data_IF_916041074668
#
_entry.id   IF_916041074668
#
_cell.length_a   1.000
_cell.length_b   1.000
_cell.length_c   1.000
_cell.angle_alpha   90.00
_cell.angle_beta   90.00
_cell.angle_gamma   90.00
#
_symmetry.space_group_name_H-M   'P 1'
#
loop_
_entity.id
_entity.type
_entity.pdbx_description
1 polymer ?
#
# COMPACT_ATOMS: atom_id res chain seq x y z
N UNK A 1 -32.17 7.53 41.37
CA UNK A 1 -31.65 7.38 40.02
C UNK A 1 -32.19 6.67 39.41
N UNK A 2 -32.41 7.34 38.38
CA UNK A 2 -32.86 6.95 36.91
C UNK A 2 -32.34 7.65 35.72
N UNK A 3 -31.30 6.41 34.95
CA UNK A 3 -30.02 7.31 33.99
C UNK A 3 -31.14 6.97 32.50
N UNK A 4 -31.88 7.50 31.84
CA UNK A 4 -32.23 7.68 30.61
C UNK A 4 -30.99 7.60 29.59
N UNK A 5 -31.26 6.41 29.47
CA UNK A 5 -29.97 6.04 27.77
C UNK A 5 -30.64 6.28 26.60
N UNK A 6 -30.46 7.57 25.79
CA UNK A 6 -31.08 7.41 24.80
C UNK A 6 -30.78 5.96 23.61
N UNK A 7 -31.35 5.52 22.95
CA UNK A 7 -31.69 4.57 21.89
C UNK A 7 -31.41 5.42 20.53
N UNK A 8 -30.30 5.37 19.93
CA UNK A 8 -30.53 5.52 18.47
C UNK A 8 -30.22 4.41 17.28
N UNK A 9 -31.58 4.41 17.44
CA UNK A 9 -31.99 3.61 15.69
C UNK A 9 -31.35 4.12 15.15
N UNK A 10 -30.46 3.43 14.46
CA UNK A 10 -29.81 3.69 12.64
C UNK A 10 -30.37 2.26 12.20
N UNK A 11 -31.41 3.01 10.89
CA UNK A 11 -31.57 1.98 10.18
C UNK A 11 -30.86 1.57 9.37
N UNK A 12 -30.62 0.41 9.09
CA UNK A 12 -29.59 -0.39 7.67
C UNK A 12 -30.74 -0.26 6.64
N UNK A 13 -30.52 0.35 6.14
CA UNK A 13 -31.46 0.40 4.33
C UNK A 13 -29.68 -0.32 3.60
N UNK A 14 -30.24 -1.42 3.71
CA UNK A 14 -29.91 -2.56 2.51
C UNK A 14 -30.27 -2.05 1.06
N UNK A 15 -29.22 -1.93 0.03
CA UNK A 15 -29.24 -2.11 -1.09
C UNK A 15 -28.65 -2.59 -2.09
N UNK A 16 -28.37 -3.79 -2.43
CA UNK A 16 -27.42 -4.54 -2.69
C UNK A 16 -27.54 -4.39 -4.18
N UNK A 17 -26.52 -4.38 -4.97
CA UNK A 17 -26.14 -4.44 -6.39
C UNK A 17 -24.96 -4.72 -6.73
N UNK A 18 -24.73 -6.09 -6.64
CA UNK A 18 -23.82 -6.97 -7.20
C UNK A 18 -23.93 -7.49 -8.47
N UNK A 19 -24.15 -6.77 -9.72
CA UNK A 19 -24.28 -7.29 -10.73
C UNK A 19 -23.12 -8.26 -10.96
N UNK A 20 -22.65 -9.58 -11.02
CA UNK A 20 -21.74 -10.86 -11.49
C UNK A 20 -21.96 -10.92 -12.74
N UNK A 21 -21.43 -10.23 -13.75
CA UNK A 21 -21.09 -11.53 -15.38
C UNK A 21 -19.35 -10.82 -15.86
N UNK A 22 -18.85 -11.95 -14.84
CA UNK A 22 -18.52 -13.20 -15.91
C UNK A 22 -16.96 -12.14 -17.04
N UNK A 23 -15.83 -13.02 -17.16
CA UNK A 23 -15.41 -13.47 -18.09
C UNK A 23 -15.00 -13.18 -19.39
N UNK A 24 -13.70 -12.22 -19.15
CA UNK A 24 -12.28 -11.79 -20.30
C UNK A 24 -11.51 -11.48 -19.75
N UNK A 25 -10.45 -12.61 -20.61
CA UNK A 25 -8.88 -11.87 -20.23
C UNK A 25 -8.54 -11.05 -21.61
N UNK A 26 -8.62 -9.88 -21.69
CA UNK A 26 -8.55 -8.84 -22.50
C UNK A 26 -6.88 -8.13 -22.20
N UNK A 27 -5.77 -8.22 -22.88
CA UNK A 27 -4.93 -7.07 -22.47
C UNK A 27 -5.90 -5.91 -22.92
N UNK A 28 -5.95 -4.69 -21.84
CA UNK A 28 -6.29 -3.78 -21.73
C UNK A 28 -4.95 -2.52 -22.33
N UNK A 29 -5.10 -2.81 -23.58
CA UNK A 29 -3.85 -1.35 -24.77
C UNK A 29 -4.88 -0.06 -24.16
N UNK A 30 -3.99 0.38 -22.76
CA UNK A 30 -4.42 1.56 -22.79
C UNK A 30 -4.47 2.54 -23.62
N UNK A 31 -5.72 3.42 -24.05
CA UNK A 31 -5.25 4.19 -24.91
C UNK A 31 -4.81 5.12 -23.73
N UNK A 32 -3.64 5.99 -24.11
CA UNK A 32 -3.11 7.15 -23.39
C UNK A 32 -4.00 8.55 -23.41
N UNK A 33 -4.76 8.67 -22.51
CA UNK A 33 -5.40 9.87 -22.60
C UNK A 33 -4.32 10.51 -22.13
N UNK A 34 -3.57 11.38 -22.90
CA UNK A 34 -3.11 12.71 -22.52
C UNK A 34 -3.30 13.53 -21.73
N UNK A 35 -3.50 13.65 -20.53
CA UNK A 35 -3.88 15.07 -19.83
C UNK A 35 -2.56 15.41 -19.83
N UNK A 36 -2.60 16.88 -19.98
CA UNK A 36 -1.53 17.79 -19.89
C UNK A 36 -1.32 18.40 -18.51
N UNK A 37 0.41 18.35 -18.42
CA UNK A 37 0.58 18.66 -16.96
C UNK A 37 0.34 19.97 -16.82
N UNK A 38 -0.59 20.70 -16.13
CA UNK A 38 -0.82 22.10 -15.71
C UNK A 38 0.42 22.12 -14.51
N UNK A 39 0.94 22.82 -14.67
CA UNK A 39 2.05 24.07 -14.42
C UNK A 39 1.70 24.43 -13.09
N UNK A 40 1.34 23.48 -12.05
CA UNK A 40 1.52 24.45 -10.67
C UNK A 40 2.88 24.65 -9.92
N UNK A 41 3.46 25.40 -10.03
CA UNK A 41 4.57 25.90 -9.81
C UNK A 41 4.19 26.33 -8.28
N UNK A 42 4.28 24.77 -7.37
CA UNK A 42 4.52 24.92 -5.99
C UNK A 42 5.68 25.90 -5.41
N UNK A 43 5.07 27.21 -4.79
CA UNK A 43 5.94 28.23 -4.07
C UNK A 43 6.92 27.14 -3.39
N UNK A 44 8.30 27.55 -3.39
CA UNK A 44 9.11 27.08 -2.08
C UNK A 44 8.16 27.51 -0.57
N UNK A 45 8.27 26.04 -0.24
CA UNK A 45 7.91 25.57 1.06
C UNK A 45 8.46 25.95 1.81
N UNK A 46 9.00 27.47 2.54
CA UNK A 46 9.44 27.60 3.24
C UNK A 46 9.80 26.47 4.71
N UNK A 47 10.98 25.51 4.55
CA UNK A 47 11.16 24.91 5.68
C UNK A 47 11.67 26.09 6.97
N UNK A 48 10.31 25.96 8.14
CA UNK A 48 11.01 26.46 8.96
C UNK A 48 11.45 25.81 9.62
N UNK A 49 12.94 25.96 10.47
CA UNK A 49 13.67 25.14 11.76
C UNK A 49 13.04 25.60 12.78
N UNK A 50 12.80 24.35 12.91
CA UNK A 50 11.71 24.15 14.58
C UNK A 50 12.57 24.94 15.65
N UNK A 51 12.13 26.14 16.00
CA UNK A 51 12.28 26.70 17.11
C UNK A 51 12.64 25.64 18.19
N UNK A 52 13.80 25.58 19.23
CA UNK A 52 14.37 24.71 20.14
C UNK A 52 13.38 24.31 21.21
N UNK A 53 12.11 24.82 21.23
CA UNK A 53 10.71 24.59 22.21
C UNK A 53 9.42 23.76 21.53
N UNK A 54 9.82 23.98 19.90
CA UNK A 54 8.84 23.94 19.41
C UNK A 54 9.20 21.63 19.34
N UNK A 55 10.13 21.07 19.10
CA UNK A 55 10.82 19.73 18.73
C UNK A 55 9.76 18.95 20.12
N UNK A 56 9.90 19.16 21.41
CA UNK A 56 8.72 18.34 22.34
C UNK A 56 7.41 18.52 22.02
N UNK A 57 6.61 19.27 21.59
CA UNK A 57 5.31 19.94 21.12
C UNK A 57 5.27 18.58 20.36
N UNK A 58 6.04 19.21 19.07
CA UNK A 58 6.02 18.23 17.35
C UNK A 58 5.76 16.77 18.02
N UNK A 59 6.97 16.47 18.73
CA UNK A 59 7.02 15.00 19.29
C UNK A 59 5.47 14.60 19.46
N UNK A 60 5.09 15.19 20.08
CA UNK A 60 4.14 14.65 21.34
C UNK A 60 2.63 14.84 20.44
N UNK A 61 3.02 15.64 19.32
CA UNK A 61 1.72 15.84 18.42
C UNK A 61 1.35 14.57 17.29
N UNK A 62 2.77 14.10 17.26
CA UNK A 62 3.16 13.48 15.80
C UNK A 62 3.11 11.54 16.47
N UNK A 63 3.08 11.61 17.94
CA UNK A 63 2.57 10.38 18.54
C UNK A 63 1.59 10.51 18.82
N UNK A 64 0.84 11.26 19.41
CA UNK A 64 -0.81 11.40 19.37
C UNK A 64 -1.25 10.75 17.80
N UNK A 65 -1.08 11.33 16.40
CA UNK A 65 -1.48 11.13 15.29
C UNK A 65 -1.28 9.53 15.34
N UNK A 66 -0.21 8.75 15.37
CA UNK A 66 0.48 7.34 15.29
C UNK A 66 -0.24 6.69 16.29
N UNK A 67 -1.07 7.13 17.83
CA UNK A 67 -1.37 6.39 18.44
C UNK A 67 -3.13 6.06 17.99
N UNK A 68 -3.75 7.10 17.58
CA UNK A 68 -4.55 7.38 17.23
C UNK A 68 -4.77 6.76 15.82
N UNK A 69 -4.40 6.61 15.19
CA UNK A 69 -4.09 5.43 13.81
C UNK A 69 -5.12 6.20 12.86
N UNK A 70 -5.66 7.39 12.97
CA UNK A 70 -6.94 8.12 12.15
C UNK A 70 -5.96 8.22 10.28
N UNK A 71 -4.90 8.13 10.48
CA UNK A 71 -4.43 8.21 9.28
C UNK A 71 -3.83 7.07 8.57
N UNK A 72 -4.02 5.70 9.16
CA UNK A 72 -4.08 4.59 8.90
C UNK A 72 -4.72 4.32 7.73
N UNK A 73 -4.03 3.62 6.68
CA UNK A 73 -5.10 3.31 5.39
C UNK A 73 -5.73 2.15 5.97
N UNK A 74 -6.87 1.76 5.19
CA UNK A 74 -7.61 0.64 4.93
C UNK A 74 -6.88 -0.67 5.15
N UNK A 75 -7.47 -1.31 6.48
CA UNK A 75 -6.79 -2.43 6.76
C UNK A 75 -7.43 -3.62 5.31
N UNK A 76 -6.36 -4.10 5.01
CA UNK A 76 -6.70 -5.20 3.76
C UNK A 76 -6.46 -6.46 4.02
N UNK A 77 -7.53 -7.29 4.28
CA UNK A 77 -7.48 -9.01 4.92
C UNK A 77 -7.56 -9.21 3.55
N UNK A 78 -6.42 -10.35 3.36
CA UNK A 78 -5.94 -11.47 2.11
C UNK A 78 -6.97 -12.14 2.28
N UNK A 79 -7.48 -12.58 0.77
CA UNK A 79 -8.83 -13.28 0.78
C UNK A 79 -9.02 -14.46 0.83
N UNK A 80 -9.40 -15.41 1.55
CA UNK A 80 -9.25 -16.49 1.83
C UNK A 80 -8.93 -17.41 0.50
N UNK A 81 -9.47 -17.23 -0.22
CA UNK A 81 -8.16 -17.99 -1.32
C UNK A 81 -7.00 -17.69 -1.61
N UNK A 82 -6.69 -17.04 -1.65
CA UNK A 82 -5.31 -16.53 -1.61
C UNK A 82 -4.70 -16.33 -0.37
N UNK A 83 -5.29 -16.76 1.03
CA UNK A 83 -4.71 -17.63 2.18
C UNK A 83 -4.37 -19.18 2.01
N UNK A 84 -5.65 -19.45 1.25
CA UNK A 84 -5.22 -21.12 0.86
C UNK A 84 -4.28 -21.55 -0.26
N UNK A 85 -3.96 -20.35 -1.28
CA UNK A 85 -2.50 -20.55 -2.04
C UNK A 85 -1.27 -20.42 -1.20
N UNK A 86 -1.26 -19.60 -0.82
CA UNK A 86 -0.23 -19.04 0.29
C UNK A 86 0.27 -20.22 1.44
N UNK A 87 -0.63 -20.82 2.37
CA UNK A 87 -0.42 -21.94 2.80
C UNK A 87 -0.05 -23.06 2.06
N UNK A 88 -0.77 -23.27 1.22
CA UNK A 88 -0.27 -24.51 -0.08
C UNK A 88 1.05 -24.45 -0.21
N UNK A 89 1.61 -23.47 -1.01
CA UNK A 89 3.23 -22.83 -1.10
C UNK A 89 4.16 -22.82 -0.14
N UNK A 90 3.58 -22.45 1.00
CA UNK A 90 4.00 -23.07 2.51
C UNK A 90 4.39 -24.53 2.48
N UNK A 91 3.57 -25.13 2.36
CA UNK A 91 3.44 -26.51 2.95
C UNK A 91 4.68 -27.22 1.81
N UNK A 92 4.01 -26.81 0.53
CA UNK A 92 5.08 -27.30 -0.57
C UNK A 92 6.31 -26.90 -0.39
N UNK A 93 6.82 -25.80 0.59
CA UNK A 93 8.26 -25.78 0.95
C UNK A 93 9.35 -26.65 1.63
N UNK A 94 8.66 -27.47 2.19
CA UNK A 94 9.07 -28.08 3.19
C UNK A 94 9.34 -29.86 2.34
N UNK A 95 8.54 -29.74 1.09
CA UNK A 95 9.16 -30.97 0.16
C UNK A 95 10.54 -30.75 -0.58
N UNK A 96 11.14 -29.69 -0.46
CA UNK A 96 12.36 -29.26 -1.05
C UNK A 96 13.50 -29.67 -0.02
N UNK A 97 14.39 -30.46 -0.16
CA UNK A 97 15.68 -30.75 0.99
C UNK A 97 16.70 -29.36 1.13
N UNK A 98 16.80 -29.13 2.03
CA UNK A 98 18.25 -28.06 2.15
C UNK A 98 19.36 -28.34 1.87
N UNK A 99 19.61 -28.46 0.65
CA UNK A 99 20.83 -27.80 0.42
C UNK A 99 22.01 -27.68 0.61
N UNK A 100 23.22 -29.10 0.87
CA UNK A 100 24.71 -28.69 1.35
C UNK A 100 25.55 -27.46 1.33
N UNK A 101 24.87 -26.65 -0.12
CA UNK A 101 25.52 -25.94 0.13
C UNK A 101 24.26 -24.44 -0.90
N UNK A 102 24.45 -23.58 -0.18
CA UNK A 102 23.83 -22.08 -1.27
C UNK A 102 24.64 -21.63 -1.94
N UNK A 103 23.74 -22.29 -3.50
CA UNK A 103 24.66 -21.64 -4.56
C UNK A 103 23.61 -20.35 -5.06
N UNK A 104 23.98 -19.64 -5.19
CA UNK A 104 23.01 -18.08 -5.55
C UNK A 104 22.58 -18.22 -6.68
N UNK A 105 20.70 -18.37 -6.86
CA UNK A 105 20.76 -18.22 -8.23
C UNK A 105 20.25 -16.45 -8.40
N UNK A 106 21.14 -15.64 -8.64
CA UNK A 106 20.82 -14.63 -9.63
C UNK A 106 19.66 -14.64 -10.62
N UNK A 107 18.27 -15.59 -10.11
CA UNK A 107 17.29 -15.32 -11.48
C UNK A 107 16.26 -14.16 -11.96
N UNK A 108 17.20 -13.14 -12.74
CA UNK A 108 15.97 -12.36 -13.23
C UNK A 108 15.99 -11.14 -13.10
N UNK A 109 17.73 -9.99 -12.85
CA UNK A 109 17.45 -9.15 -13.02
C UNK A 109 17.33 -8.60 -14.08
N UNK A 110 16.52 -8.86 -14.94
CA UNK A 110 16.58 -8.33 -16.67
C UNK A 110 17.71 -7.22 -16.96
N UNK A 111 18.46 -7.12 -17.63
CA UNK A 111 19.58 -6.26 -18.00
C UNK A 111 19.18 -5.06 -18.25
N UNK A 112 19.08 -3.85 -17.31
CA UNK A 112 18.76 -2.58 -17.52
C UNK A 112 20.30 -2.16 -17.81
N UNK A 113 20.72 -2.16 -19.32
CA UNK A 113 21.55 -1.62 -19.82
C UNK A 113 21.70 -0.29 -19.95
N UNK A 114 22.10 0.58 -18.79
CA UNK A 114 22.41 1.99 -18.15
C UNK A 114 23.15 2.19 -19.74
N UNK A 115 22.55 2.50 -20.98
CA UNK A 115 22.96 2.61 -22.09
C UNK A 115 23.29 4.52 -21.89
N UNK A 116 24.50 4.90 -21.52
CA UNK A 116 25.03 6.28 -21.69
C UNK A 116 25.84 6.62 -20.85
N UNK A 117 26.76 5.63 -19.86
CA UNK A 117 27.64 6.28 -19.16
C UNK A 117 28.85 4.99 -19.35
N UNK A 118 29.52 5.71 -20.43
CA UNK A 118 31.13 5.06 -20.57
C UNK A 118 31.96 6.54 -20.19
N UNK A 119 32.42 6.40 -19.09
CA UNK A 119 33.62 7.82 -18.92
C UNK A 119 34.70 7.54 -19.85
N UNK A 120 35.04 8.72 -20.69
CA UNK A 120 35.72 9.09 -21.67
C UNK A 120 37.34 9.10 -20.78
N UNK A 121 38.21 8.25 -21.61
CA UNK A 121 39.82 8.33 -21.02
C UNK A 121 40.32 9.64 -21.54
#
# INVERSE_FOLDING_TARGET
MNFIRPSRLLRIASTGAIALCAASWMPVAGAQTTASPSTDAGAPTQVQNPANGAIGTDTRSLLAIQRDGSQAGATLQMPGAQAALAHARYLKSFEHPIPERFVGQSSGGGNVSLLGLTPSK
#
